data_IF_483755361831
#
_entry.id   IF_483755361831
#
_cell.length_a   1.000
_cell.length_b   1.000
_cell.length_c   1.000
_cell.angle_alpha   90.00
_cell.angle_beta   90.00
_cell.angle_gamma   90.00
#
_symmetry.space_group_name_H-M   'P 1'
#
loop_
_entity.id
_entity.type
_entity.pdbx_description
1 polymer ?
#
# COMPACT_ATOMS: atom_id res chain seq x y z
N UNK A 1 20.28 -2.29 -4.82
CA UNK A 1 19.61 -1.74 -3.00
C UNK A 1 17.72 -2.53 -3.73
N UNK A 2 17.06 -2.46 -4.54
CA UNK A 2 16.11 -2.58 -5.12
C UNK A 2 15.73 -3.86 -4.94
N UNK A 3 16.54 -4.79 -5.21
CA UNK A 3 16.41 -6.06 -5.40
C UNK A 3 16.81 -6.76 -3.53
N UNK A 4 17.05 -6.25 -2.90
CA UNK A 4 17.35 -6.15 -1.76
C UNK A 4 19.05 -6.71 -1.78
N UNK A 5 19.81 -6.45 -2.59
CA UNK A 5 21.33 -7.13 -2.16
C UNK A 5 21.77 -5.51 -1.14
N UNK A 6 23.10 -6.06 -0.43
CA UNK A 6 23.30 -4.99 0.77
C UNK A 6 24.20 -3.69 -0.20
N UNK A 7 23.75 -2.65 -0.23
CA UNK A 7 24.37 -1.41 -0.53
C UNK A 7 25.99 -1.40 -0.12
N UNK A 8 26.76 -1.14 -0.28
CA UNK A 8 27.81 -0.79 0.27
C UNK A 8 27.90 0.39 1.15
N UNK A 9 27.78 0.31 2.54
CA UNK A 9 27.48 1.58 3.25
C UNK A 9 28.60 2.64 3.43
N UNK A 10 29.35 2.33 2.79
CA UNK A 10 30.32 3.94 2.54
C UNK A 10 30.27 4.42 0.81
N UNK A 11 29.96 3.56 0.00
CA UNK A 11 29.13 4.56 -1.22
C UNK A 11 28.10 4.80 -1.03
N UNK A 12 27.26 4.53 -0.72
CA UNK A 12 26.00 5.19 -0.49
C UNK A 12 26.00 6.30 0.00
N UNK A 13 26.62 6.59 1.86
CA UNK A 13 26.88 7.55 2.39
C UNK A 13 27.64 8.43 1.77
N UNK A 14 28.51 8.13 0.54
CA UNK A 14 29.28 9.10 -0.26
C UNK A 14 28.41 9.96 -1.26
N UNK A 15 27.43 9.08 -1.94
CA UNK A 15 26.51 9.61 -2.88
C UNK A 15 25.67 10.27 -2.25
N UNK A 16 24.84 10.03 -0.78
CA UNK A 16 24.17 11.11 0.00
C UNK A 16 24.49 12.19 0.40
N UNK A 17 26.11 12.29 0.86
CA UNK A 17 26.80 13.58 1.05
C UNK A 17 26.48 14.76 0.06
N UNK A 18 27.18 13.90 -1.01
CA UNK A 18 27.64 14.49 -2.09
C UNK A 18 26.19 15.34 -3.13
N UNK A 19 25.19 14.99 -2.52
CA UNK A 19 23.83 15.48 -3.04
C UNK A 19 22.95 16.35 -1.84
N UNK A 20 23.78 16.47 -0.74
CA UNK A 20 23.13 17.41 0.59
C UNK A 20 22.28 16.42 1.13
N UNK A 21 21.88 15.17 1.07
CA UNK A 21 21.31 14.50 1.75
C UNK A 21 21.74 14.10 3.24
N UNK A 22 20.76 13.97 4.20
CA UNK A 22 20.59 14.07 5.86
C UNK A 22 20.19 12.61 5.96
N UNK A 23 20.70 12.08 7.51
CA UNK A 23 19.73 10.69 7.61
C UNK A 23 18.54 11.84 8.54
N UNK A 24 18.10 12.54 8.45
CA UNK A 24 16.86 13.14 9.07
C UNK A 24 15.93 13.32 7.63
N UNK A 25 16.12 12.95 6.50
CA UNK A 25 15.22 13.06 5.62
C UNK A 25 14.72 12.01 5.39
N UNK A 26 13.37 12.44 5.34
CA UNK A 26 12.46 10.91 4.88
C UNK A 26 11.47 11.10 3.80
N UNK A 27 11.72 10.24 3.07
CA UNK A 27 11.88 9.18 1.91
C UNK A 27 10.68 8.37 1.65
N UNK A 28 9.85 8.72 0.35
CA UNK A 28 8.78 7.84 -0.35
C UNK A 28 9.55 7.26 -1.80
N UNK A 29 9.01 5.87 -1.44
CA UNK A 29 9.53 5.10 -3.01
C UNK A 29 7.93 5.12 -3.70
N UNK A 30 7.55 5.38 -5.10
CA UNK A 30 6.60 5.19 -5.80
C UNK A 30 6.91 4.41 -6.72
N UNK A 31 6.20 3.63 -6.77
CA UNK A 31 6.17 2.68 -8.07
C UNK A 31 5.21 2.52 -9.13
N UNK A 32 5.20 3.15 -10.35
CA UNK A 32 4.59 3.66 -11.29
C UNK A 32 3.90 2.41 -12.33
N UNK A 33 2.54 1.34 -12.37
CA UNK A 33 2.70 0.77 -12.85
C UNK A 33 2.24 1.04 -14.12
N UNK A 34 3.12 0.52 -15.84
CA UNK A 34 2.53 0.89 -16.70
C UNK A 34 1.31 -0.33 -17.48
N UNK A 35 0.81 0.08 -18.34
CA UNK A 35 -0.02 -0.30 -19.20
C UNK A 35 0.71 -1.80 -19.63
N UNK A 36 0.41 -2.62 -20.01
CA UNK A 36 1.25 -3.80 -20.69
C UNK A 36 1.37 -3.61 -22.49
N UNK A 37 0.58 -2.89 -22.58
CA UNK A 37 0.60 -2.35 -24.60
C UNK A 37 1.94 -1.35 -24.67
N UNK A 38 2.94 -0.68 -23.44
CA UNK A 38 3.19 0.68 -23.53
C UNK A 38 5.13 0.45 -23.32
N UNK A 39 5.46 -1.07 -23.73
CA UNK A 39 6.68 -1.65 -23.04
C UNK A 39 7.74 -1.05 -24.37
N UNK A 40 7.43 0.09 -25.33
CA UNK A 40 8.35 0.65 -25.78
C UNK A 40 9.55 1.28 -25.26
N UNK A 41 11.02 1.36 -25.10
CA UNK A 41 11.96 2.75 -24.95
C UNK A 41 11.05 3.99 -25.27
N UNK A 42 11.39 4.44 -26.02
CA UNK A 42 10.20 5.96 -26.54
C UNK A 42 9.65 5.94 -25.54
N UNK A 43 8.16 5.17 -25.85
CA UNK A 43 7.51 5.65 -24.34
C UNK A 43 7.84 5.84 -23.02
N UNK A 44 8.72 4.64 -22.70
CA UNK A 44 9.28 4.66 -21.12
C UNK A 44 10.15 5.74 -21.08
N UNK A 45 10.75 6.14 -21.79
CA UNK A 45 11.63 7.88 -21.73
C UNK A 45 10.30 8.93 -21.47
N UNK A 46 9.38 9.02 -22.21
CA UNK A 46 8.68 9.86 -22.07
C UNK A 46 7.86 9.87 -20.92
N UNK A 47 7.46 9.10 -20.29
CA UNK A 47 6.66 8.74 -18.99
C UNK A 47 7.53 9.30 -17.92
N UNK A 48 9.30 8.59 -18.07
CA UNK A 48 10.15 8.97 -16.88
C UNK A 48 10.24 10.76 -17.14
N UNK A 49 10.43 11.34 -18.11
CA UNK A 49 9.91 12.69 -18.23
C UNK A 49 9.15 13.42 -18.02
N UNK A 50 7.98 13.01 -17.82
CA UNK A 50 6.71 13.25 -17.41
C UNK A 50 6.76 13.43 -16.08
N UNK A 51 7.00 12.40 -15.29
CA UNK A 51 7.53 11.78 -13.57
C UNK A 51 8.34 12.96 -13.48
N UNK A 52 9.52 12.91 -13.85
CA UNK A 52 10.49 13.70 -13.42
C UNK A 52 10.14 15.31 -13.61
N UNK A 53 9.37 15.57 -14.08
CA UNK A 53 8.92 16.96 -14.36
C UNK A 53 7.63 17.65 -13.09
N UNK A 54 7.06 16.15 -12.06
CA UNK A 54 6.20 16.68 -10.87
C UNK A 54 7.05 16.02 -9.34
N UNK A 55 8.62 15.38 -10.38
CA UNK A 55 8.91 14.78 -8.94
C UNK A 55 10.86 14.93 -9.60
N UNK A 56 10.87 16.29 -9.24
CA UNK A 56 12.22 17.19 -10.15
C UNK A 56 13.12 16.50 -9.80
N UNK A 57 13.65 16.58 -7.96
CA UNK A 57 14.76 16.32 -7.55
C UNK A 57 14.65 14.55 -6.92
N UNK A 58 13.68 13.65 -7.60
CA UNK A 58 13.58 12.23 -7.22
C UNK A 58 14.78 11.56 -8.35
N UNK A 59 14.91 10.54 -7.88
CA UNK A 59 15.76 9.83 -8.52
C UNK A 59 14.79 8.45 -9.22
N UNK A 60 14.62 8.71 -10.44
CA UNK A 60 13.61 8.42 -11.38
C UNK A 60 13.79 7.57 -12.47
N UNK A 61 13.91 6.09 -12.58
CA UNK A 61 14.42 4.88 -13.13
C UNK A 61 13.24 4.06 -13.46
N UNK A 62 13.52 2.97 -15.06
CA UNK A 62 13.35 2.09 -15.32
C UNK A 62 13.28 0.92 -14.44
N UNK A 63 12.84 -0.28 -13.52
CA UNK A 63 12.65 -1.75 -13.03
C UNK A 63 11.45 -2.32 -12.82
N UNK A 64 11.78 -3.67 -13.34
CA UNK A 64 11.16 -4.80 -13.26
C UNK A 64 9.98 -4.33 -13.94
N UNK A 65 9.67 -3.80 -15.81
CA UNK A 65 8.40 -3.54 -15.70
C UNK A 65 7.46 -2.29 -15.17
N UNK A 66 8.48 -1.37 -14.67
CA UNK A 66 8.01 -0.30 -13.84
C UNK A 66 8.64 0.85 -13.85
N UNK A 67 7.88 1.67 -13.82
CA UNK A 67 9.33 3.56 -13.25
C UNK A 67 9.16 3.03 -12.07
N UNK A 68 10.34 3.47 -11.20
CA UNK A 68 10.42 3.35 -9.72
C UNK A 68 11.03 5.29 -9.63
N UNK A 69 9.94 5.19 -8.56
CA UNK A 69 10.60 7.08 -8.15
C UNK A 69 11.16 6.95 -6.52
N UNK A 70 12.20 7.34 -6.22
CA UNK A 70 12.35 7.72 -5.22
C UNK A 70 12.45 9.46 -4.81
N UNK A 71 11.89 9.52 -3.82
CA UNK A 71 12.19 11.05 -3.66
C UNK A 71 11.68 11.37 -1.47
N UNK A 72 12.21 12.78 -1.67
CA UNK A 72 12.54 13.15 -0.51
C UNK A 72 10.89 14.11 0.11
N UNK A 73 10.46 13.53 0.90
CA UNK A 73 9.32 14.45 1.85
C UNK A 73 8.75 15.81 1.73
N UNK A 74 10.02 16.49 1.76
CA UNK A 74 10.51 18.13 1.45
C UNK A 74 10.58 18.80 -0.51
N UNK A 75 10.96 17.60 -0.56
CA UNK A 75 10.43 18.07 -2.42
C UNK A 75 9.48 17.86 -2.91
N UNK A 76 8.81 16.70 -2.22
CA UNK A 76 7.19 15.94 -2.97
C UNK A 76 7.00 15.49 -1.85
N UNK A 77 5.88 16.02 -1.03
CA UNK A 77 5.00 15.62 0.07
C UNK A 77 3.90 15.29 -0.38
N UNK A 78 3.54 13.64 -0.45
CA UNK A 78 2.32 13.00 -0.59
C UNK A 78 1.14 13.23 -0.07
N UNK A 79 1.37 13.72 1.01
CA UNK A 79 0.45 14.52 1.72
C UNK A 79 -0.36 15.38 2.02
N UNK A 80 1.06 16.47 1.28
CA UNK A 80 0.24 17.49 0.73
C UNK A 80 -0.84 17.82 -0.36
N UNK A 81 -1.70 18.25 -0.39
CA UNK A 81 -2.94 18.30 -0.98
C UNK A 81 -2.47 19.02 -2.48
N UNK A 82 -2.00 19.96 -3.10
CA UNK A 82 -1.14 20.27 -4.17
C UNK A 82 -0.49 19.48 -4.86
N UNK A 83 0.75 18.32 -4.19
CA UNK A 83 1.27 17.65 -5.10
C UNK A 83 0.19 16.71 -4.89
N UNK A 84 -0.76 16.06 -4.38
CA UNK A 84 -1.54 14.92 -4.36
C UNK A 84 -2.24 15.26 -5.93
N UNK A 85 -2.85 16.63 -6.06
CA UNK A 85 -3.85 16.87 -6.84
C UNK A 85 -2.79 16.87 -8.04
N UNK A 86 -1.30 17.39 -8.25
CA UNK A 86 -0.53 17.49 -9.58
C UNK A 86 -0.20 16.03 -10.05
N UNK A 87 0.17 14.94 -9.35
CA UNK A 87 0.04 13.85 -9.36
C UNK A 87 -1.19 13.20 -9.91
N UNK A 88 -2.45 13.45 -9.15
CA UNK A 88 -3.53 12.71 -9.55
C UNK A 88 -3.56 12.77 -11.36
N UNK A 89 -3.47 14.03 -11.30
CA UNK A 89 -3.69 14.98 -12.81
C UNK A 89 -3.00 14.28 -13.57
N UNK A 90 -1.40 14.03 -13.53
CA UNK A 90 -0.92 13.26 -14.55
C UNK A 90 -0.97 11.96 -14.60
N UNK A 91 -1.30 11.05 -13.51
CA UNK A 91 -1.79 9.78 -13.94
C UNK A 91 -3.12 9.46 -14.30
N UNK A 92 -4.03 10.29 -14.38
CA UNK A 92 -5.20 10.03 -15.28
C UNK A 92 -4.86 10.46 -16.63
N UNK A 93 -4.06 11.66 -17.01
CA UNK A 93 -3.78 11.75 -18.31
C UNK A 93 -2.75 10.82 -18.82
N UNK A 94 -1.89 9.89 -18.25
CA UNK A 94 -1.25 9.41 -19.16
C UNK A 94 -2.06 7.53 -18.84
N UNK A 95 -2.98 7.40 -18.25
CA UNK A 95 -3.71 6.16 -17.92
C UNK A 95 -2.50 5.34 -16.24
N UNK A 96 -2.20 5.91 -16.09
CA UNK A 96 -1.10 4.91 -14.96
C UNK A 96 -1.80 4.78 -13.54
N UNK A 97 -1.09 4.37 -13.02
CA UNK A 97 -1.43 3.96 -11.75
C UNK A 97 -0.08 4.11 -10.56
N UNK A 98 0.18 4.45 -9.53
CA UNK A 98 1.10 4.52 -8.69
C UNK A 98 1.09 4.01 -7.44
N UNK A 99 1.62 3.40 -6.73
CA UNK A 99 1.76 2.48 -5.26
C UNK A 99 2.53 3.28 -4.90
N UNK A 100 2.52 3.88 -3.55
CA UNK A 100 3.19 4.74 -2.46
C UNK A 100 3.82 3.99 -1.14
N UNK A 101 4.73 3.62 -0.93
CA UNK A 101 5.17 3.11 -0.25
C UNK A 101 5.23 3.83 1.13
N UNK A 102 5.14 3.27 2.37
CA UNK A 102 5.35 3.97 3.84
C UNK A 102 6.44 4.59 3.69
N UNK A 103 6.95 5.80 4.42
CA UNK A 103 7.49 6.97 4.71
C UNK A 103 9.09 5.45 5.55
N UNK A 104 10.06 5.99 4.65
CA UNK A 104 11.34 5.31 5.04
C UNK A 104 12.69 6.42 4.86
N UNK A 105 13.68 6.22 6.06
CA UNK A 105 14.39 7.09 6.50
C UNK A 105 15.70 6.63 6.07
N UNK A 106 16.49 5.71 5.95
CA UNK A 106 17.36 4.69 5.10
C UNK A 106 17.80 4.13 4.31
N UNK A 107 18.62 4.39 3.75
CA UNK A 107 18.46 3.51 1.61
C UNK A 107 18.48 2.20 2.05
N UNK A 108 18.92 1.54 3.36
CA UNK A 108 18.73 0.06 3.15
C UNK A 108 17.51 -0.24 3.56
N UNK A 109 16.26 0.52 3.94
CA UNK A 109 15.16 -0.07 3.95
C UNK A 109 14.42 0.40 2.15
N UNK A 110 14.75 0.69 1.52
CA UNK A 110 14.55 0.72 -0.25
C UNK A 110 13.90 -0.28 -0.85
N UNK A 111 14.67 -1.98 -0.48
CA UNK A 111 14.11 -3.03 -0.74
C UNK A 111 12.62 -3.32 -0.23
N UNK A 112 12.68 -2.65 1.30
CA UNK A 112 11.15 -3.08 1.93
C UNK A 112 10.07 -1.94 1.10
N UNK A 113 10.63 -1.15 1.02
CA UNK A 113 9.35 0.35 0.31
C UNK A 113 8.92 -0.24 -0.73
N UNK A 114 9.93 -0.82 -1.70
CA UNK A 114 9.90 -1.65 -3.02
C UNK A 114 8.96 -2.78 -3.07
N UNK A 115 9.49 -3.58 -2.20
CA UNK A 115 8.20 -4.79 -1.82
C UNK A 115 7.08 -4.64 -1.52
N UNK A 116 6.63 -2.89 -0.78
CA UNK A 116 5.43 -2.70 -0.66
C UNK A 116 4.71 -2.55 -1.32
N UNK A 117 5.49 -1.72 -2.55
CA UNK A 117 4.84 -1.51 -3.83
C UNK A 117 4.16 -2.66 -4.28
N UNK A 118 5.03 -3.37 -4.57
CA UNK A 118 4.91 -4.23 -5.32
C UNK A 118 3.35 -5.52 -5.12
N UNK A 119 3.60 -5.66 -3.64
CA UNK A 119 2.54 -6.21 -2.64
C UNK A 119 1.14 -5.62 -2.96
N UNK A 120 1.15 -4.29 -2.89
CA UNK A 120 -0.18 -3.29 -3.38
C UNK A 120 -0.59 -3.52 -4.55
N UNK A 121 0.16 -3.81 -5.96
CA UNK A 121 0.29 -3.95 -6.79
C UNK A 121 -0.23 -5.53 -7.15
N UNK A 122 0.04 -6.49 -6.06
CA UNK A 122 -1.16 -7.69 -6.35
C UNK A 122 -2.30 -7.91 -5.55
N UNK A 123 -2.26 -7.45 -4.71
CA UNK A 123 -3.48 -6.96 -3.62
C UNK A 123 -3.78 -5.63 -4.05
N UNK A 124 -4.61 -5.03 -5.46
CA UNK A 124 -4.86 -3.54 -4.86
C UNK A 124 -6.17 -3.68 -3.79
N UNK A 125 -6.39 -2.46 -2.35
CA UNK A 125 -7.32 -2.55 -1.89
C UNK A 125 -8.50 -1.82 -2.79
N UNK A 126 -8.25 -0.39 -3.85
CA UNK A 126 -8.91 -0.38 -4.85
C UNK A 126 -8.66 -0.32 -6.16
N UNK A 127 -8.97 -1.26 -7.07
CA UNK A 127 -8.13 -1.07 -8.11
C UNK A 127 -8.44 -0.32 -9.57
N UNK A 128 -9.40 0.61 -9.15
CA UNK A 128 -10.01 1.73 -9.82
C UNK A 128 -9.24 3.16 -9.37
N UNK A 129 -8.72 3.35 -8.34
CA UNK A 129 -7.77 4.12 -8.31
C UNK A 129 -6.48 4.13 -8.61
N UNK A 130 -6.16 5.86 -9.03
CA UNK A 130 -4.78 5.96 -9.74
C UNK A 130 -3.36 5.78 -8.29
N UNK A 131 -4.31 6.25 -7.48
CA UNK A 131 -3.35 6.25 -6.46
C UNK A 131 -3.68 5.95 -5.10
N UNK A 132 -2.36 4.62 -4.82
CA UNK A 132 -2.47 3.63 -4.08
C UNK A 132 -1.29 3.89 -2.68
N UNK A 133 -2.04 3.67 -1.24
CA UNK A 133 -0.97 4.36 -0.70
C UNK A 133 -0.79 2.86 0.56
N UNK A 134 0.29 2.35 0.56
CA UNK A 134 0.75 1.46 1.41
C UNK A 134 -0.06 1.39 3.24
N UNK A 135 0.01 2.66 3.74
CA UNK A 135 -0.54 2.74 5.48
C UNK A 135 -1.76 3.06 4.93
N UNK A 136 -2.42 2.96 3.99
CA UNK A 136 -3.71 2.64 3.90
C UNK A 136 -4.30 1.16 3.56
N UNK A 137 -3.33 0.61 2.80
CA UNK A 137 -3.50 -0.85 2.09
C UNK A 137 -3.08 -1.75 2.99
N UNK A 138 -2.47 -1.66 4.01
CA UNK A 138 -1.59 -2.46 4.90
C UNK A 138 -2.60 -3.71 5.73
N UNK A 139 -3.80 -3.85 5.60
CA UNK A 139 -4.56 -4.84 6.57
C UNK A 139 -5.27 -5.64 5.70
N UNK A 140 -5.76 -4.60 4.03
CA UNK A 140 -5.84 -5.26 2.70
C UNK A 140 -4.95 -6.30 2.02
N UNK A 141 -3.72 -5.69 1.97
CA UNK A 141 -2.43 -7.01 1.47
C UNK A 141 -2.43 -7.68 2.16
N UNK A 142 -2.05 -7.55 4.14
CA UNK A 142 -1.79 -8.24 4.85
C UNK A 142 -2.60 -9.88 4.41
N UNK A 143 -4.25 -9.29 4.34
CA UNK A 143 -5.34 -10.74 3.96
C UNK A 143 -4.89 -11.43 3.01
N UNK A 144 -4.53 -10.53 1.50
CA UNK A 144 -4.48 -11.09 0.45
C UNK A 144 -3.46 -11.96 0.72
N UNK A 145 -2.11 -11.50 0.86
CA UNK A 145 -1.11 -12.42 1.57
C UNK A 145 -1.14 -13.74 2.22
N UNK A 146 -2.33 -13.62 3.04
CA UNK A 146 -2.29 -14.71 4.08
C UNK A 146 -3.63 -16.01 4.03
N UNK A 147 -4.18 -15.30 3.00
CA UNK A 147 -5.27 -15.79 1.82
C UNK A 147 -4.78 -17.18 1.05
N UNK A 148 -3.78 -16.30 0.46
CA UNK A 148 -3.13 -16.93 -0.97
C UNK A 148 -2.13 -17.95 -0.36
N UNK A 149 -1.59 -17.99 0.80
CA UNK A 149 -0.96 -19.16 1.47
C UNK A 149 -1.72 -19.70 2.81
N UNK A 150 -3.28 -20.19 2.46
CA UNK A 150 -4.01 -20.41 2.73
C UNK A 150 -3.38 -20.40 4.87
N UNK A 151 -2.82 -19.45 4.85
CA UNK A 151 -2.44 -18.91 6.51
C UNK A 151 -3.52 -18.60 7.45
N UNK A 152 -4.81 -17.73 7.02
CA UNK A 152 -5.57 -17.39 7.49
C UNK A 152 -6.27 -17.53 8.94
N UNK A 153 -6.67 -19.04 8.92
CA UNK A 153 -6.97 -19.77 10.22
C UNK A 153 -5.34 -19.48 11.51
N UNK A 154 -4.37 -19.59 11.01
CA UNK A 154 -3.26 -19.76 12.01
C UNK A 154 -3.70 -18.28 12.76
N UNK A 155 -4.48 -17.33 12.20
CA UNK A 155 -4.21 -15.81 12.73
C UNK A 155 -5.72 -15.51 13.41
N UNK A 156 -6.57 -16.41 13.12
CA UNK A 156 -7.81 -16.31 13.65
C UNK A 156 -8.18 -16.47 15.47
N UNK A 157 -8.82 -16.24 15.90
CA UNK A 157 -9.03 -16.50 17.46
C UNK A 157 -9.62 -18.21 17.61
N UNK A 158 -9.16 -18.55 18.34
CA UNK A 158 -10.05 -19.97 18.09
C UNK A 158 -11.48 -19.93 18.52
N UNK A 159 -11.98 -19.24 18.85
CA UNK A 159 -13.44 -19.22 19.38
C UNK A 159 -13.97 -18.52 17.92
N UNK A 160 -13.51 -17.73 17.20
CA UNK A 160 -13.97 -17.74 15.85
C UNK A 160 -13.50 -18.71 15.03
N UNK A 161 -12.52 -19.46 14.95
CA UNK A 161 -12.50 -20.57 14.28
C UNK A 161 -13.71 -21.83 14.80
N UNK A 162 -13.85 -22.10 15.90
CA UNK A 162 -14.80 -22.89 16.65
C UNK A 162 -16.13 -22.10 16.05
N UNK A 163 -16.85 -21.58 15.95
CA UNK A 163 -17.86 -20.36 15.22
C UNK A 163 -18.15 -21.12 14.11
N UNK A 164 -16.84 -20.60 13.21
CA UNK A 164 -17.30 -20.97 11.47
C UNK A 164 -17.25 -22.16 11.47
N UNK A 165 -16.82 -22.98 11.86
CA UNK A 165 -16.39 -24.61 11.60
C UNK A 165 -17.89 -25.43 12.21
N UNK A 166 -18.52 -24.82 13.14
CA UNK A 166 -19.74 -25.24 13.94
C UNK A 166 -20.82 -25.08 12.77
N UNK A 167 -21.14 -23.63 12.32
CA UNK A 167 -21.94 -23.17 11.39
C UNK A 167 -21.93 -23.13 9.85
N UNK A 168 -20.75 -23.61 9.22
CA UNK A 168 -20.88 -23.81 8.17
C UNK A 168 -21.79 -24.36 7.16
N UNK A 169 -22.50 -25.12 8.08
CA UNK A 169 -23.78 -25.84 7.67
C UNK A 169 -25.57 -25.63 7.24
N UNK A 170 -25.43 -24.23 8.32
CA UNK A 170 -26.85 -23.82 8.60
C UNK A 170 -26.96 -22.25 8.92
N UNK A 171 -26.22 -21.30 9.27
CA UNK A 171 -26.00 -20.22 9.97
C UNK A 171 -25.23 -18.95 9.77
N UNK A 172 -24.64 -18.07 9.02
CA UNK A 172 -23.74 -17.25 9.14
C UNK A 172 -24.13 -16.02 10.40
N UNK A 173 -25.42 -16.17 11.09
CA UNK A 173 -26.42 -15.42 11.58
C UNK A 173 -25.13 -15.06 12.60
N UNK A 174 -24.39 -15.94 13.73
CA UNK A 174 -24.30 -15.47 15.00
C UNK A 174 -22.60 -15.28 14.35
N UNK A 175 -21.75 -15.32 13.26
CA UNK A 175 -20.52 -14.70 13.05
C UNK A 175 -21.32 -13.02 12.28
N UNK A 176 -22.78 -12.57 11.48
CA UNK A 176 -22.68 -11.56 11.46
C UNK A 176 -22.87 -10.61 12.25
N UNK A 177 -23.47 -11.18 13.89
CA UNK A 177 -23.82 -10.59 14.86
C UNK A 177 -22.52 -10.08 15.62
N UNK A 178 -21.67 -10.88 15.60
CA UNK A 178 -20.23 -10.92 16.51
C UNK A 178 -19.57 -9.99 15.29
N UNK A 179 -19.80 -9.69 14.09
CA UNK A 179 -18.61 -8.46 13.52
C UNK A 179 -19.78 -6.97 13.75
N UNK A 180 -21.44 -6.55 13.85
CA UNK A 180 -21.86 -6.09 14.11
C UNK A 180 -21.89 -5.17 15.72
N UNK A 181 -21.70 -6.35 16.38
CA UNK A 181 -21.17 -6.23 17.96
C UNK A 181 -19.64 -5.66 18.36
N UNK A 182 -18.63 -5.60 17.32
CA UNK A 182 -17.28 -5.66 17.08
C UNK A 182 -17.10 -4.30 16.71
N UNK A 183 -17.85 -3.67 15.24
CA UNK A 183 -18.27 -2.63 14.53
C UNK A 183 -18.83 -1.47 15.58
N UNK A 184 -20.19 -2.07 16.53
CA UNK A 184 -20.63 -1.20 17.16
C UNK A 184 -19.62 -0.98 18.76
N UNK A 185 -18.66 -0.88 18.52
CA UNK A 185 -17.56 -0.92 19.84
C UNK A 185 -18.23 -1.53 20.97
N UNK A 186 -18.72 -2.92 21.30
CA UNK A 186 -18.74 -3.64 21.77
C UNK A 186 -20.40 -3.54 22.66
N UNK A 187 -21.06 -2.16 22.15
CA UNK A 187 -22.48 -1.80 22.45
C UNK A 187 -23.37 -3.03 22.28
N UNK A 188 -23.75 -3.44 23.20
CA UNK A 188 -24.91 -4.70 22.89
C UNK A 188 -26.56 -3.84 23.23
N UNK A 189 -26.54 -2.68 23.21
CA UNK A 189 -27.66 -1.93 23.07
C UNK A 189 -27.79 -1.33 21.36
N UNK A 190 -26.60 -0.47 21.36
CA UNK A 190 -26.13 -0.26 19.91
C UNK A 190 -26.39 -1.27 18.87
N UNK A 191 -26.02 -2.43 18.98
CA UNK A 191 -26.19 -3.78 18.20
C UNK A 191 -27.40 -4.31 18.35
N UNK A 192 -28.05 -4.56 19.40
CA UNK A 192 -29.19 -4.92 19.02
C UNK A 192 -30.17 -3.91 18.26
N UNK A 193 -30.17 -2.91 18.44
CA UNK A 193 -30.97 -2.27 17.75
C UNK A 193 -30.20 -1.82 15.90
N UNK A 194 -28.95 -2.02 15.64
CA UNK A 194 -28.62 -2.27 14.43
C UNK A 194 -29.06 -3.67 13.59
N UNK A 195 -29.06 -4.09 14.59
CA UNK A 195 -29.51 -5.61 13.75
C UNK A 195 -31.39 -5.83 13.98
N UNK A 196 -32.43 -5.24 14.74
CA UNK A 196 -33.25 -5.11 14.83
C UNK A 196 -33.36 -6.49 15.51
N UNK A 197 -32.76 -6.62 16.74
CA UNK A 197 -33.26 -7.96 17.40
C UNK A 197 -33.54 -7.06 18.90
N UNK A 198 -34.22 -7.82 19.40
CA UNK A 198 -34.11 -7.70 21.11
C UNK A 198 -32.85 -7.63 21.69
N UNK A 199 -32.31 -6.96 22.71
CA UNK A 199 -31.00 -6.79 23.99
C UNK A 199 -31.25 -8.22 24.41
N UNK A 200 -32.11 -8.79 24.67
CA UNK A 200 -31.92 -10.76 25.40
C UNK A 200 -31.80 -11.66 24.45
N UNK A 201 -31.73 -11.26 23.36
CA UNK A 201 -31.69 -12.12 21.61
C UNK A 201 -29.89 -12.03 21.56
N UNK A 202 -29.59 -11.35 21.79
CA UNK A 202 -28.24 -10.97 21.55
C UNK A 202 -26.91 -11.08 22.79
N UNK A 203 -27.30 -12.06 24.09
CA UNK A 203 -26.72 -12.30 24.85
C UNK A 203 -26.59 -13.59 24.95
#
# INVERSE_FOLDING_TARGET
LLQGYPADELSTSYYLQARNYTNEDIWYLYQFSLPESDVSDTRQSAYIHQIKNILPHGVVLYFEHSIVAVCRRRDFDPDYEKSYAALEDLLKRLSLKVYISTRFFRFTELSMAYGQCRLMKSYPLEPQKHIQRFDEAFLHVLYGVLKEKNSLPGFCHPAVLSLWQSHMEQDLTLIHNLKCYLINGRNIAETARTLHLHRNTLI
#
